data_IF_090888600044
#
_entry.id   IF_090888600044
#
_cell.length_a   1.000
_cell.length_b   1.000
_cell.length_c   1.000
_cell.angle_alpha   90.00
_cell.angle_beta   90.00
_cell.angle_gamma   90.00
#
_symmetry.space_group_name_H-M   'P 1'
#
loop_
_entity.id
_entity.type
_entity.pdbx_description
1 polymer ?
#
# COMPACT_ATOMS: atom_id res chain seq x y z
N UNK A 1 24.12 28.68 -14.57
CA UNK A 1 23.52 29.47 -13.10
C UNK A 1 21.45 28.73 -13.24
N UNK A 2 21.96 27.85 -12.23
CA UNK A 2 20.04 26.92 -11.96
C UNK A 2 19.26 28.76 -11.04
N UNK A 3 18.64 29.18 -12.01
CA UNK A 3 17.67 30.47 -11.26
C UNK A 3 16.64 29.47 -10.98
N UNK A 4 16.58 28.93 -9.32
CA UNK A 4 15.80 28.65 -8.98
C UNK A 4 14.80 29.46 -8.48
N UNK A 5 13.62 29.23 -9.83
CA UNK A 5 12.38 30.25 -9.26
C UNK A 5 11.60 30.02 -8.16
N UNK A 6 11.69 31.28 -8.16
CA UNK A 6 10.98 31.26 -6.07
C UNK A 6 9.74 30.20 -5.65
N UNK A 7 10.47 29.38 -5.33
CA UNK A 7 9.56 28.76 -4.14
C UNK A 7 7.94 29.07 -4.10
N UNK A 8 7.17 27.82 -4.24
CA UNK A 8 5.90 28.45 -3.85
C UNK A 8 5.51 28.19 -2.24
N UNK A 9 4.71 29.24 -1.86
CA UNK A 9 3.87 29.17 -0.55
C UNK A 9 3.77 27.50 -0.52
N UNK A 10 3.67 26.63 -0.98
CA UNK A 10 3.46 25.04 -0.85
C UNK A 10 4.31 24.33 -0.83
N UNK A 11 5.71 24.91 -2.00
CA UNK A 11 6.92 23.68 -1.88
C UNK A 11 7.98 24.24 -0.01
N UNK A 12 7.34 25.72 0.10
CA UNK A 12 8.36 26.02 0.99
C UNK A 12 7.27 25.12 2.51
N UNK A 13 6.09 24.96 2.66
CA UNK A 13 5.54 24.18 3.67
C UNK A 13 6.00 22.82 3.60
N UNK A 14 6.06 22.64 2.47
CA UNK A 14 6.51 21.02 2.50
C UNK A 14 7.74 20.71 2.62
N UNK A 15 8.64 21.82 2.71
CA UNK A 15 10.32 22.07 3.20
C UNK A 15 10.11 21.93 4.49
N UNK A 16 9.29 22.34 4.94
CA UNK A 16 9.19 22.98 6.62
C UNK A 16 9.03 22.01 7.09
N UNK A 17 7.88 20.97 6.56
CA UNK A 17 7.37 19.95 7.53
C UNK A 17 7.91 18.46 7.12
N UNK A 18 9.25 18.29 6.52
CA UNK A 18 10.04 17.55 5.86
C UNK A 18 11.28 17.42 7.15
N UNK A 19 11.68 19.50 7.56
CA UNK A 19 12.52 19.78 7.95
C UNK A 19 12.31 19.35 9.56
N UNK A 20 10.93 19.49 10.08
CA UNK A 20 10.73 19.06 11.56
C UNK A 20 10.43 17.68 11.67
N UNK A 21 10.02 17.09 10.71
CA UNK A 21 9.71 15.30 11.08
C UNK A 21 10.24 14.70 10.25
N UNK A 22 12.03 14.92 9.51
CA UNK A 22 12.94 13.65 8.89
C UNK A 22 12.32 13.31 7.82
N UNK A 23 12.15 11.80 7.65
CA UNK A 23 11.76 11.42 6.34
C UNK A 23 10.54 11.11 6.75
N UNK A 24 9.32 11.36 5.70
CA UNK A 24 8.28 10.35 5.61
C UNK A 24 8.04 9.58 4.42
N UNK A 25 7.20 8.72 4.81
CA UNK A 25 6.79 8.22 3.88
C UNK A 25 5.25 8.85 3.31
N UNK A 26 4.66 8.69 1.96
CA UNK A 26 3.99 9.50 1.19
C UNK A 26 2.73 9.68 2.00
N UNK A 27 2.14 8.20 2.56
CA UNK A 27 0.83 9.31 3.10
C UNK A 27 0.87 9.66 4.12
N UNK A 28 2.08 9.81 5.12
CA UNK A 28 2.25 10.29 6.49
C UNK A 28 2.50 11.92 6.15
N UNK A 29 3.28 12.11 4.78
CA UNK A 29 2.99 13.47 4.70
C UNK A 29 1.89 13.91 3.96
N UNK A 30 0.95 13.63 3.24
CA UNK A 30 0.10 13.90 2.84
C UNK A 30 -0.88 14.32 3.89
N UNK A 31 -0.82 13.34 4.91
CA UNK A 31 -2.05 13.36 6.11
C UNK A 31 -1.27 14.78 7.13
N UNK A 32 -0.37 14.92 6.99
CA UNK A 32 0.45 16.28 7.30
C UNK A 32 0.79 17.40 7.13
N UNK A 33 0.59 17.55 5.26
CA UNK A 33 0.45 18.27 4.84
C UNK A 33 -0.99 19.35 4.86
N UNK A 34 -0.99 20.98 4.81
CA UNK A 34 -2.65 21.41 4.77
C UNK A 34 -3.14 21.41 3.20
N UNK A 35 -2.37 20.30 2.34
CA UNK A 35 -2.98 20.52 0.78
C UNK A 35 -3.17 18.75 0.90
N UNK A 36 -4.41 19.49 -0.58
CA UNK A 36 -4.73 18.00 -0.50
C UNK A 36 -3.51 17.01 -1.79
N UNK A 37 -4.09 15.79 -1.83
CA UNK A 37 -2.97 14.94 -2.35
C UNK A 37 -2.15 14.95 -3.02
N UNK A 38 -2.98 15.51 -4.25
CA UNK A 38 -2.33 15.70 -5.64
C UNK A 38 -0.98 16.87 -5.75
N UNK A 39 -1.66 18.22 -4.79
CA UNK A 39 -1.14 19.12 -4.67
C UNK A 39 0.30 19.08 -3.65
N UNK A 40 0.34 18.03 -2.99
CA UNK A 40 1.08 17.86 -1.89
C UNK A 40 2.30 16.88 -2.85
N UNK A 41 1.82 16.37 -3.62
CA UNK A 41 2.92 15.22 -4.63
C UNK A 41 3.04 15.53 -5.30
N UNK A 42 2.91 16.67 -6.20
CA UNK A 42 3.14 17.80 -7.30
C UNK A 42 4.27 18.67 -6.75
N UNK A 43 3.90 18.95 -5.68
CA UNK A 43 4.79 19.68 -5.06
C UNK A 43 6.40 19.08 -4.33
N UNK A 44 5.91 17.70 -3.91
CA UNK A 44 7.45 17.22 -3.84
C UNK A 44 8.25 16.91 -5.02
N UNK A 45 7.47 16.53 -5.95
CA UNK A 45 8.31 15.82 -7.59
C UNK A 45 9.16 17.13 -7.81
N UNK A 46 8.01 18.48 -8.19
CA UNK A 46 9.32 19.93 -7.97
C UNK A 46 10.04 19.94 -7.21
N UNK A 47 10.21 19.75 -5.69
CA UNK A 47 11.36 19.81 -5.13
C UNK A 47 12.25 19.07 -5.23
N UNK A 48 11.64 17.21 -5.71
CA UNK A 48 12.40 16.51 -5.69
C UNK A 48 13.73 16.87 -7.01
N UNK A 49 13.03 17.35 -8.23
CA UNK A 49 13.51 17.79 -9.62
C UNK A 49 14.52 18.66 -9.47
N UNK A 50 14.12 20.24 -8.84
CA UNK A 50 15.13 20.82 -8.13
C UNK A 50 16.60 20.15 -7.31
N UNK A 51 16.31 18.97 -6.80
CA UNK A 51 17.14 18.66 -6.01
C UNK A 51 16.98 19.05 -4.32
N UNK A 52 15.80 19.54 -3.87
CA UNK A 52 16.12 19.73 -2.33
C UNK A 52 14.79 18.71 -1.59
N UNK A 53 14.81 17.93 -2.40
CA UNK A 53 13.96 16.55 -1.63
C UNK A 53 14.40 15.20 -2.78
N UNK A 54 14.65 13.87 -1.76
CA UNK A 54 15.07 12.86 -2.34
C UNK A 54 14.17 11.95 -2.32
N UNK A 55 13.40 10.93 -3.31
CA UNK A 55 12.05 10.33 -2.90
C UNK A 55 12.98 8.99 -3.55
N UNK A 56 12.61 8.27 -2.46
CA UNK A 56 12.67 6.66 -2.71
C UNK A 56 11.67 5.90 -2.60
N UNK A 57 11.90 5.01 -2.92
CA UNK A 57 10.82 3.83 -3.53
C UNK A 57 11.13 2.49 -2.79
N UNK A 58 10.15 2.01 -1.75
CA UNK A 58 10.77 0.75 -1.34
C UNK A 58 9.15 0.14 -1.80
N UNK A 59 9.08 -1.36 -2.11
CA UNK A 59 8.89 -2.26 -2.51
C UNK A 59 8.17 -3.48 -1.01
N UNK A 60 6.78 -2.95 -0.61
CA UNK A 60 6.90 -4.11 0.36
C UNK A 60 5.64 -5.18 -0.13
N UNK A 61 6.36 -6.32 -0.21
CA UNK A 61 5.07 -7.54 -0.44
C UNK A 61 4.79 -8.53 0.89
N UNK A 62 3.40 -8.30 0.86
CA UNK A 62 2.24 -8.76 1.52
C UNK A 62 1.74 -10.37 1.47
N UNK A 63 2.22 -11.05 1.82
CA UNK A 63 1.89 -12.52 1.71
C UNK A 63 0.39 -12.86 2.65
N UNK A 64 -0.43 -13.50 2.14
CA UNK A 64 -1.62 -13.58 3.22
C UNK A 64 -2.46 -14.75 2.38
N UNK A 65 -3.32 -15.64 3.22
CA UNK A 65 -3.64 -16.84 2.92
C UNK A 65 -5.04 -15.88 2.03
N UNK A 66 -5.43 -16.91 1.18
CA UNK A 66 -6.89 -16.47 0.07
C UNK A 66 -8.12 -17.63 1.22
N UNK A 67 -9.05 -16.63 0.75
CA UNK A 67 -10.35 -17.33 1.16
C UNK A 67 -9.77 -19.30 1.31
N UNK A 68 -9.36 -19.78 -0.02
CA UNK A 68 -9.48 -20.93 -0.36
C UNK A 68 -8.33 -21.09 0.42
N UNK A 69 -7.35 -20.71 0.66
CA UNK A 69 -6.35 -21.23 1.31
C UNK A 69 -6.37 -21.83 2.69
N UNK A 70 -7.45 -20.44 3.26
CA UNK A 70 -7.93 -20.86 4.82
C UNK A 70 -8.72 -22.00 4.84
N UNK A 71 -9.31 -22.18 4.17
CA UNK A 71 -10.42 -22.83 3.61
C UNK A 71 -10.16 -24.13 4.08
N UNK A 72 -8.54 -24.74 3.13
CA UNK A 72 -7.72 -25.78 3.27
C UNK A 72 -7.37 -26.01 4.73
N UNK A 73 -7.46 -25.08 4.69
CA UNK A 73 -6.31 -24.90 6.36
C UNK A 73 -7.39 -25.69 7.66
N UNK A 74 -8.49 -25.08 7.51
CA UNK A 74 -9.64 -25.49 8.47
C UNK A 74 -10.30 -26.83 8.11
N UNK A 75 -10.57 -26.89 7.19
CA UNK A 75 -11.50 -28.18 6.53
C UNK A 75 -10.44 -29.26 5.76
N UNK A 76 -9.42 -29.19 5.64
CA UNK A 76 -8.86 -29.86 4.42
C UNK A 76 -8.66 -29.78 3.05
N UNK A 77 -8.39 -30.69 2.08
CA UNK A 77 -8.85 -31.02 0.64
C UNK A 77 -10.25 -30.56 0.09
N UNK A 78 -10.50 -29.48 -0.60
CA UNK A 78 -11.72 -29.23 -0.93
C UNK A 78 -11.91 -30.62 -1.72
N UNK A 79 -11.20 -31.54 -2.24
CA UNK A 79 -11.28 -32.60 -3.25
C UNK A 79 -11.79 -33.76 -2.33
N UNK A 80 -11.01 -33.61 -1.05
CA UNK A 80 -11.36 -34.68 0.15
C UNK A 80 -13.18 -34.58 0.53
N UNK A 81 -13.09 -33.45 0.62
CA UNK A 81 -14.68 -33.19 1.10
C UNK A 81 -15.75 -33.59 -0.23
N UNK A 82 -15.50 -32.98 -0.91
CA UNK A 82 -16.41 -34.33 -1.80
C UNK A 82 -16.17 -35.35 -1.99
N UNK A 83 -14.98 -36.11 -1.87
CA UNK A 83 -14.99 -37.24 -2.16
C UNK A 83 -15.60 -38.27 -0.66
N UNK A 84 -15.47 -37.86 0.07
CA UNK A 84 -16.48 -37.99 1.42
C UNK A 84 -17.51 -37.88 0.99
N UNK A 85 -18.52 -36.57 0.65
CA UNK A 85 -19.90 -36.50 1.06
C UNK A 85 -20.27 -37.59 -0.25
N UNK A 86 -19.85 -37.81 -1.27
CA UNK A 86 -20.37 -38.71 -2.59
C UNK A 86 -20.30 -40.04 -2.08
N UNK A 87 -19.26 -40.62 -1.28
CA UNK A 87 -19.04 -42.11 -0.93
C UNK A 87 -20.01 -42.14 0.46
N UNK A 88 -20.12 -40.77 1.07
CA UNK A 88 -21.35 -40.97 2.53
C UNK A 88 -22.19 -41.47 2.41
N UNK A 89 -23.22 -40.27 0.72
CA UNK A 89 -24.40 -40.45 0.27
C UNK A 89 -24.73 -42.05 -0.36
N UNK A 90 -23.72 -42.51 -0.72
CA UNK A 90 -23.45 -43.77 -1.60
C UNK A 90 -24.51 -44.82 -0.27
N UNK A 91 -23.76 -44.88 0.84
CA UNK A 91 -23.70 -45.26 2.15
C UNK A 91 -25.73 -45.48 2.37
N UNK A 92 -26.11 -43.92 2.17
CA UNK A 92 -27.35 -44.26 2.97
C UNK A 92 -28.26 -44.35 2.14
N UNK A 93 -28.32 -44.64 0.53
CA UNK A 93 -29.33 -44.98 -0.49
C UNK A 93 -29.24 -46.37 -0.77
N UNK A 94 -28.26 -47.33 0.01
CA UNK A 94 -28.19 -48.85 -0.20
C UNK A 94 -28.78 -49.54 1.33
N UNK A 95 -29.50 -48.52 1.79
CA UNK A 95 -29.73 -48.88 2.96
C UNK A 95 -31.54 -49.46 3.01
#
# INVERSE_FOLDING_TARGET
>A
MMDHERLTSKERSILRILLESGSLFEDELVEKSPFGREQTIRSVMVLSEIGFVRVEENRWELYSLTEEGKLYMEKGLPERQVLEYILGKRKAQIK
#
